data_IF_905181823454
#
_entry.id   IF_905181823454
#
_cell.length_a   1.000
_cell.length_b   1.000
_cell.length_c   1.000
_cell.angle_alpha   90.00
_cell.angle_beta   90.00
_cell.angle_gamma   90.00
#
_symmetry.space_group_name_H-M   'P 1'
#
loop_
_entity.id
_entity.type
_entity.pdbx_description
1 polymer ?
#
# COMPACT_ATOMS: atom_id res chain seq x y z
N UNK A 1 9.74 1.63 15.45
CA UNK A 1 9.90 2.17 15.26
C UNK A 1 10.28 3.10 16.74
N UNK A 2 11.42 3.88 16.94
CA UNK A 2 11.56 4.48 17.80
C UNK A 2 12.01 6.02 17.83
N UNK A 3 11.31 7.15 18.07
CA UNK A 3 12.30 8.53 17.62
C UNK A 3 13.46 8.87 18.56
N UNK A 4 14.50 8.99 17.99
CA UNK A 4 15.51 9.62 18.40
C UNK A 4 16.13 10.66 18.17
N UNK A 5 15.19 11.28 17.32
CA UNK A 5 15.32 12.60 17.15
C UNK A 5 13.84 13.29 16.90
N UNK A 6 13.46 14.32 16.95
CA UNK A 6 11.91 14.63 16.62
C UNK A 6 11.88 15.70 16.05
N UNK A 7 10.81 16.20 14.82
CA UNK A 7 10.98 17.36 14.19
C UNK A 7 10.62 18.57 15.41
N UNK A 8 10.32 20.10 14.85
CA UNK A 8 9.99 21.01 15.37
C UNK A 8 8.63 20.82 15.34
N UNK A 9 8.08 20.94 14.38
CA UNK A 9 7.22 21.02 13.43
C UNK A 9 6.96 19.98 12.62
N UNK A 10 5.30 19.22 12.63
CA UNK A 10 4.82 18.09 12.00
C UNK A 10 5.87 16.90 12.29
N UNK A 11 6.16 15.74 11.44
CA UNK A 11 6.37 14.57 11.55
C UNK A 11 5.53 13.46 12.26
N UNK A 12 4.15 13.92 12.76
CA UNK A 12 3.25 12.94 12.67
C UNK A 12 3.51 11.89 11.80
N UNK A 13 3.15 10.81 12.49
CA UNK A 13 3.07 9.12 11.10
C UNK A 13 1.54 9.04 12.08
N UNK A 14 0.81 9.14 10.84
CA UNK A 14 -0.11 7.82 10.86
C UNK A 14 -0.71 6.83 10.41
N UNK A 15 -2.13 6.37 11.25
CA UNK A 15 -2.16 4.90 11.01
C UNK A 15 -3.73 4.64 10.55
N UNK A 16 -3.96 4.21 9.72
CA UNK A 16 -5.28 3.61 8.74
C UNK A 16 -5.31 1.95 9.41
N UNK A 17 -6.41 1.47 9.77
CA UNK A 17 -6.84 0.19 10.00
C UNK A 17 -7.58 -0.35 8.92
N UNK A 18 -6.65 -1.25 8.01
CA UNK A 18 -7.30 -2.08 7.09
C UNK A 18 -8.01 -2.85 7.22
N UNK A 19 -8.42 -3.98 8.23
CA UNK A 19 -9.90 -4.49 9.17
C UNK A 19 -10.75 -3.38 8.85
N UNK A 20 -11.28 -2.35 9.65
CA UNK A 20 -12.08 -1.64 9.44
C UNK A 20 -12.50 -0.68 8.14
N UNK A 21 -11.48 -0.93 7.09
CA UNK A 21 -11.87 -0.40 6.39
C UNK A 21 -12.68 -1.34 5.09
N UNK A 22 -12.26 -2.98 5.52
CA UNK A 22 -12.61 -3.65 4.62
C UNK A 22 -13.93 -4.42 5.13
N UNK A 23 -14.11 -4.13 6.46
CA UNK A 23 -15.35 -4.17 7.36
C UNK A 23 -16.30 -3.08 6.51
N UNK A 24 -16.18 -2.19 6.65
CA UNK A 24 -17.01 -1.17 5.87
C UNK A 24 -17.29 -1.05 4.35
N UNK A 25 -16.92 -2.24 3.65
CA UNK A 25 -17.04 -1.75 2.73
C UNK A 25 -18.68 -2.83 1.95
N UNK A 26 -19.47 -2.34 1.53
CA UNK A 26 -21.30 -3.32 1.08
C UNK A 26 -20.44 -4.85 0.77
N UNK A 27 -21.66 -5.87 1.10
CA UNK A 27 -21.35 -7.36 0.31
C UNK A 27 -20.98 -7.06 -0.70
N UNK A 28 -21.94 -6.51 -2.20
CA UNK A 28 -20.99 -6.17 -3.39
C UNK A 28 -19.83 -6.08 -3.28
N UNK A 29 -19.40 -5.09 -2.88
CA UNK A 29 -18.00 -4.39 -2.93
C UNK A 29 -16.81 -5.52 -1.95
N UNK A 30 -17.03 -6.22 -1.22
CA UNK A 30 -16.44 -7.14 -0.74
C UNK A 30 -16.42 -8.51 -1.77
N UNK A 31 -17.80 -8.77 -2.59
CA UNK A 31 -17.99 -9.69 -3.46
C UNK A 31 -16.52 -9.45 -4.51
N UNK A 32 -16.94 -8.47 -5.06
CA UNK A 32 -16.06 -7.79 -6.25
C UNK A 32 -14.44 -7.67 -5.55
N UNK A 33 -13.86 -7.21 -4.88
CA UNK A 33 -12.77 -7.03 -4.66
C UNK A 33 -11.69 -8.16 -3.91
N UNK A 34 -12.62 -9.09 -3.36
CA UNK A 34 -12.07 -10.74 -2.68
C UNK A 34 -11.78 -11.28 -3.73
N UNK A 35 -11.96 -10.92 -5.16
CA UNK A 35 -11.22 -11.83 -6.59
C UNK A 35 -10.09 -10.80 -7.21
N UNK A 36 -9.67 -9.64 -6.65
CA UNK A 36 -9.30 -8.70 -7.16
C UNK A 36 -7.01 -8.90 -6.71
N UNK A 37 -6.53 -9.19 -7.34
CA UNK A 37 -5.34 -9.24 -7.04
C UNK A 37 -4.61 -7.64 -7.30
N UNK A 38 -3.32 -7.00 -6.62
CA UNK A 38 -2.56 -6.03 -6.70
C UNK A 38 -1.26 -5.96 -7.00
N UNK A 39 -0.21 -5.25 -7.76
CA UNK A 39 1.10 -4.90 -7.64
C UNK A 39 1.11 -3.64 -6.93
N UNK A 40 2.47 -4.27 -6.25
CA UNK A 40 3.32 -3.26 -5.63
C UNK A 40 4.45 -2.86 -6.08
N UNK A 41 4.88 -1.90 -6.22
CA UNK A 41 6.18 -1.30 -6.94
C UNK A 41 6.78 -0.36 -6.53
N UNK A 42 8.02 -0.49 -6.59
CA UNK A 42 8.81 0.76 -6.53
C UNK A 42 8.10 1.99 -7.36
N UNK A 43 8.16 1.86 -8.69
CA UNK A 43 7.61 2.84 -9.72
C UNK A 43 6.48 3.59 -9.45
N UNK A 44 5.14 3.05 -8.92
CA UNK A 44 4.23 3.28 -8.71
C UNK A 44 3.95 4.62 -7.34
N UNK A 45 4.67 4.13 -6.75
CA UNK A 45 4.76 5.13 -5.56
C UNK A 45 5.80 6.11 -5.95
N UNK A 46 6.81 6.55 -6.54
CA UNK A 46 8.16 7.08 -6.51
C UNK A 46 7.32 8.07 -8.24
N UNK A 47 6.56 7.74 -8.89
CA UNK A 47 5.60 8.51 -10.30
C UNK A 47 5.40 9.86 -9.44
N UNK A 48 4.42 9.61 -8.13
CA UNK A 48 3.68 10.64 -7.50
C UNK A 48 4.50 11.41 -7.02
N UNK A 49 5.82 11.00 -6.51
CA UNK A 49 7.14 12.26 -6.11
C UNK A 49 7.84 12.86 -7.34
N UNK A 50 7.99 12.60 -8.22
CA UNK A 50 8.79 12.67 -9.04
C UNK A 50 8.04 12.43 -10.73
N UNK A 51 7.26 13.35 -11.56
CA UNK A 51 6.42 13.13 -12.44
C UNK A 51 7.06 12.88 -13.45
N UNK A 52 8.12 13.44 -13.67
CA UNK A 52 9.15 12.92 -14.80
C UNK A 52 10.53 13.01 -14.51
N UNK A 53 10.54 11.90 -14.05
CA UNK A 53 12.01 11.14 -13.69
C UNK A 53 12.56 10.92 -15.27
N UNK A 54 14.07 11.23 -14.88
CA UNK A 54 14.91 10.78 -16.22
C UNK A 54 14.92 9.10 -15.86
N UNK A 55 15.66 8.59 -17.29
CA UNK A 55 15.51 7.60 -18.01
C UNK A 55 16.43 6.81 -17.22
N UNK A 56 17.13 7.24 -16.46
CA UNK A 56 17.96 6.67 -15.30
C UNK A 56 16.89 5.82 -13.75
N UNK A 57 16.57 7.06 -13.56
CA UNK A 57 15.86 7.24 -12.24
C UNK A 57 14.77 5.85 -12.99
N UNK A 58 14.02 5.98 -13.59
CA UNK A 58 12.95 5.20 -14.30
C UNK A 58 13.38 3.79 -14.33
N UNK A 59 14.52 3.86 -15.05
CA UNK A 59 15.40 1.86 -14.88
C UNK A 59 15.75 1.74 -13.64
N UNK A 60 16.10 2.59 -12.52
CA UNK A 60 16.31 2.00 -11.31
C UNK A 60 15.26 2.01 -10.57
N UNK A 61 13.86 2.37 -10.91
CA UNK A 61 12.13 2.14 -10.12
C UNK A 61 12.05 0.53 -10.70
N UNK A 62 12.12 0.07 -11.90
CA UNK A 62 11.72 -1.03 -12.24
C UNK A 62 13.00 -1.89 -12.07
N UNK A 63 13.95 -1.62 -12.00
CA UNK A 63 15.02 -2.76 -11.66
C UNK A 63 14.06 -3.43 -10.45
N UNK A 64 13.84 -2.77 -9.24
CA UNK A 64 13.71 -3.02 -8.34
C UNK A 64 12.25 -4.55 -8.32
N UNK A 65 12.12 -5.66 -7.55
CA UNK A 65 11.18 -6.93 -7.80
C UNK A 65 9.69 -5.83 -7.69
N UNK A 66 8.79 -6.51 -8.16
CA UNK A 66 7.08 -6.51 -7.44
C UNK A 66 6.78 -7.53 -7.13
N UNK A 67 5.84 -7.26 -6.49
CA UNK A 67 5.18 -8.53 -6.02
C UNK A 67 3.48 -8.33 -5.77
N UNK A 68 2.46 -9.56 -6.45
CA UNK A 68 1.52 -9.69 -6.43
C UNK A 68 0.97 -10.29 -5.21
N UNK A 69 -0.24 -9.84 -4.72
CA UNK A 69 -0.98 -10.04 -3.65
C UNK A 69 -2.10 -10.28 -3.84
N UNK A 70 -2.72 -11.23 -3.15
CA UNK A 70 -4.43 -10.59 -3.37
C UNK A 70 -4.72 -9.37 -2.52
N UNK A 71 -5.80 -8.41 -3.14
CA UNK A 71 -6.21 -7.11 -2.60
C UNK A 71 -6.85 -7.21 -1.12
N UNK A 72 -7.94 -8.54 -1.02
CA UNK A 72 -8.24 -8.71 0.45
C UNK A 72 -7.49 -10.17 1.00
N UNK A 73 -6.65 -9.74 1.80
CA UNK A 73 -5.88 -10.81 2.73
C UNK A 73 -6.50 -11.60 4.03
N UNK A 74 -6.71 -12.60 4.03
CA UNK A 74 -7.50 -13.58 5.24
C UNK A 74 -6.35 -14.06 5.94
N UNK A 75 -6.08 -13.20 7.06
CA UNK A 75 -5.68 -13.74 7.97
C UNK A 75 -5.81 -14.79 9.01
N UNK A 76 -4.63 -15.81 9.59
CA UNK A 76 -4.71 -16.51 10.36
C UNK A 76 -5.62 -16.51 11.51
N UNK A 77 -6.16 -15.72 12.06
CA UNK A 77 -7.57 -14.96 12.91
C UNK A 77 -8.64 -15.85 12.26
N UNK A 78 -9.02 -15.47 10.96
CA UNK A 78 -10.25 -15.69 9.95
C UNK A 78 -10.42 -14.05 9.46
N UNK A 79 -9.79 -13.32 10.72
CA UNK A 79 -10.36 -11.69 9.73
C UNK A 79 -9.89 -11.32 8.15
N UNK A 80 -9.92 -10.75 7.77
CA UNK A 80 -9.88 -10.00 6.33
C UNK A 80 -9.07 -8.50 6.67
N UNK A 81 -7.98 -7.97 5.90
CA UNK A 81 -7.86 -6.74 5.53
C UNK A 81 -7.34 -6.41 3.88
N UNK A 82 -7.70 -5.15 3.92
CA UNK A 82 -7.10 -4.57 2.66
C UNK A 82 -5.22 -4.75 2.99
N UNK A 83 -4.50 -4.83 1.69
CA UNK A 83 -3.25 -4.82 1.05
C UNK A 83 -3.25 -3.71 0.20
N UNK A 84 -2.72 -2.65 0.51
CA UNK A 84 -2.79 -1.40 0.33
C UNK A 84 -1.39 -0.69 0.86
N UNK A 85 -1.30 0.14 -0.22
CA UNK A 85 0.51 1.13 0.03
C UNK A 85 1.36 0.76 -1.27
#
# INVERSE_FOLDING_TARGET
>A
LSAKQVAERGGETEFANSYAAYEAFSDGEKQRFSTLRVVHSLGASQSRVNPDPSAEELARWRSRPTHEHPLVWTHRSGRKSLVLG
#
